data_IF_111231897286
#
_entry.id   IF_111231897286
#
_cell.length_a   1.000
_cell.length_b   1.000
_cell.length_c   1.000
_cell.angle_alpha   90.00
_cell.angle_beta   90.00
_cell.angle_gamma   90.00
#
_symmetry.space_group_name_H-M   'P 1'
#
loop_
_entity.id
_entity.type
_entity.pdbx_description
1 polymer ?
#
# COMPACT_ATOMS: atom_id res chain seq x y z
N UNK A 1 -1.63 -10.84 -15.69
CA UNK A 1 -1.19 -9.92 -17.12
C UNK A 1 0.02 -9.04 -16.91
N UNK A 2 1.06 -9.09 -17.71
CA UNK A 2 2.68 -8.25 -17.44
C UNK A 2 2.48 -6.61 -17.55
N UNK A 3 2.87 -6.13 -16.57
CA UNK A 3 2.56 -4.69 -17.07
C UNK A 3 3.03 -3.67 -18.10
N UNK A 4 3.90 -4.78 -19.22
CA UNK A 4 4.53 -4.44 -20.24
C UNK A 4 3.31 -4.49 -21.23
N UNK A 5 2.57 -5.91 -21.34
CA UNK A 5 0.81 -6.33 -21.99
C UNK A 5 0.32 -5.29 -21.76
N UNK A 6 -0.24 -4.56 -20.76
CA UNK A 6 -1.03 -4.09 -19.88
C UNK A 6 -1.00 -2.95 -20.34
N UNK A 7 0.14 -1.82 -20.57
CA UNK A 7 0.27 -0.61 -20.94
C UNK A 7 0.09 -0.42 -22.79
N UNK A 8 0.85 -1.59 -23.37
CA UNK A 8 0.60 -1.71 -24.61
C UNK A 8 -0.56 -2.08 -25.44
N UNK A 9 -1.97 -2.36 -24.37
CA UNK A 9 -3.32 -1.94 -24.98
C UNK A 9 -3.91 -1.15 -24.15
N UNK A 10 -3.36 -0.82 -22.88
CA UNK A 10 -4.70 0.15 -22.32
C UNK A 10 -4.29 1.84 -22.46
N UNK A 11 -2.43 1.96 -22.27
CA UNK A 11 -2.05 3.10 -22.83
C UNK A 11 -2.54 3.77 -23.60
N UNK A 12 -2.77 5.37 -23.45
CA UNK A 12 -3.51 5.97 -24.34
C UNK A 12 -4.97 5.27 -25.02
N UNK A 13 -5.41 4.65 -24.56
CA UNK A 13 -6.86 4.41 -24.79
C UNK A 13 -7.65 5.08 -23.96
N UNK A 14 -8.88 5.56 -24.66
CA UNK A 14 -10.10 6.75 -24.37
C UNK A 14 -11.16 5.61 -23.70
N UNK A 15 -10.97 4.96 -22.52
CA UNK A 15 -12.26 4.10 -22.26
C UNK A 15 -13.63 4.75 -22.11
N UNK A 16 -14.61 4.28 -23.03
CA UNK A 16 -15.94 4.37 -23.19
C UNK A 16 -16.69 4.80 -22.25
N UNK A 17 -17.26 6.03 -21.54
CA UNK A 17 -18.14 6.09 -20.67
C UNK A 17 -19.54 5.85 -21.19
N UNK A 18 -20.39 5.58 -20.00
CA UNK A 18 -21.56 4.90 -20.25
C UNK A 18 -22.46 5.58 -19.04
N UNK A 19 -22.59 7.13 -19.21
CA UNK A 19 -22.74 7.76 -18.15
C UNK A 19 -22.68 7.29 -16.50
N UNK A 20 -23.90 6.91 -16.05
CA UNK A 20 -24.03 6.37 -14.57
C UNK A 20 -23.77 5.34 -14.68
N UNK A 21 -23.44 4.55 -15.64
CA UNK A 21 -23.19 2.92 -15.75
C UNK A 21 -21.36 2.76 -15.77
N UNK A 22 -20.73 1.97 -15.78
CA UNK A 22 -19.35 1.44 -15.97
C UNK A 22 -20.13 0.90 -16.85
N UNK A 23 -19.17 0.92 -18.46
CA UNK A 23 -18.86 0.39 -19.32
C UNK A 23 -18.29 -1.12 -19.29
N UNK A 24 -18.38 -2.21 -20.62
CA UNK A 24 -18.11 -2.84 -20.76
C UNK A 24 -16.38 -2.86 -20.54
N UNK A 25 -16.01 -2.12 -21.39
CA UNK A 25 -14.13 -1.55 -21.50
C UNK A 25 -13.91 -0.87 -20.07
N UNK A 26 -14.01 -0.48 -19.16
CA UNK A 26 -13.70 -0.14 -18.15
C UNK A 26 -13.84 -1.23 -16.98
N UNK A 27 -14.91 -1.98 -17.35
CA UNK A 27 -14.88 -3.14 -16.59
C UNK A 27 -13.58 -4.50 -16.80
N UNK A 28 -13.50 -4.31 -18.28
CA UNK A 28 -12.26 -5.32 -18.90
C UNK A 28 -10.89 -4.34 -18.62
N UNK A 29 -10.53 -3.06 -18.42
CA UNK A 29 -9.85 -2.38 -18.20
C UNK A 29 -9.27 -2.87 -16.84
N UNK A 30 -10.20 -2.65 -15.82
CA UNK A 30 -10.26 -2.73 -14.24
C UNK A 30 -10.08 -4.24 -13.77
N UNK A 31 -10.59 -5.14 -14.63
CA UNK A 31 -10.20 -6.67 -14.48
C UNK A 31 -8.55 -6.74 -14.62
N UNK A 32 -8.25 -6.67 -15.90
CA UNK A 32 -6.86 -6.60 -16.04
C UNK A 32 -5.90 -5.85 -15.38
N UNK A 33 -6.22 -4.63 -15.15
CA UNK A 33 -5.56 -3.91 -13.91
C UNK A 33 -5.14 -4.49 -12.56
N UNK A 34 -6.36 -5.35 -12.01
CA UNK A 34 -6.31 -6.13 -11.04
C UNK A 34 -5.71 -7.03 -11.13
N UNK A 35 -5.36 -7.95 -12.16
CA UNK A 35 -4.29 -8.54 -12.37
C UNK A 35 -2.61 -8.39 -12.73
N UNK A 36 -2.63 -7.10 -13.32
CA UNK A 36 -1.57 -6.98 -13.18
C UNK A 36 -1.01 -6.46 -11.63
N UNK A 37 -2.04 -5.41 -10.83
CA UNK A 37 -1.51 -5.43 -8.90
C UNK A 37 -1.18 -7.09 -8.43
N UNK A 38 -2.45 -7.51 -9.18
CA UNK A 38 -2.01 -8.94 -8.25
C UNK A 38 -0.62 -9.49 -8.16
N UNK A 39 -0.25 -9.66 -9.68
CA UNK A 39 1.30 -9.55 -10.05
C UNK A 39 2.24 -8.93 -9.53
N UNK A 40 2.15 -7.64 -9.29
CA UNK A 40 3.05 -7.38 -8.35
C UNK A 40 3.36 -7.36 -7.04
N UNK A 41 2.64 -7.84 -6.29
CA UNK A 41 1.88 -8.03 -5.19
C UNK A 41 3.22 -9.48 -5.01
N UNK A 42 2.89 -10.43 -5.80
CA UNK A 42 3.03 -12.31 -5.80
C UNK A 42 4.85 -11.76 -5.79
N UNK A 43 4.84 -11.09 -6.68
CA UNK A 43 6.51 -10.64 -6.63
C UNK A 43 7.25 -9.32 -5.80
N UNK A 44 6.74 -9.14 -5.05
CA UNK A 44 7.22 -8.11 -3.89
C UNK A 44 6.63 -8.92 -2.64
N UNK A 45 5.81 -10.29 -2.64
CA UNK A 45 5.87 -10.86 -0.98
C UNK A 45 4.38 -10.47 -0.37
N UNK A 46 3.59 -9.42 -1.49
CA UNK A 46 2.43 -9.04 -0.78
C UNK A 46 1.23 -9.78 -1.54
N UNK A 47 0.40 -9.94 -0.79
CA UNK A 47 -0.97 -10.47 -0.80
C UNK A 47 -2.28 -9.02 -0.97
N UNK A 48 -3.03 -9.68 -2.21
CA UNK A 48 -4.50 -8.54 -2.16
C UNK A 48 -4.71 -8.81 -1.20
N UNK A 49 -5.27 -7.90 -0.42
CA UNK A 49 -6.42 -8.32 0.75
C UNK A 49 -7.61 -7.95 0.70
N UNK A 50 -7.97 -6.47 -0.47
CA UNK A 50 -9.42 -6.13 -0.62
C UNK A 50 -9.13 -5.29 -1.82
N UNK A 51 -10.48 -5.43 -2.84
CA UNK A 51 -10.29 -4.69 -3.84
C UNK A 51 -11.82 -4.26 -3.82
N UNK A 52 -11.92 -2.57 -3.75
CA UNK A 52 -12.83 -1.77 -4.14
C UNK A 52 -13.51 -0.72 -5.25
N UNK A 53 -14.58 -1.50 -6.08
CA UNK A 53 -14.70 -0.99 -6.95
C UNK A 53 -15.36 0.24 -7.17
N UNK A 54 -15.07 1.29 -7.85
CA UNK A 54 -15.56 2.25 -8.10
C UNK A 54 -16.41 3.02 -9.56
N UNK A 55 -16.96 4.21 -9.64
CA UNK A 55 -17.42 4.47 -10.72
C UNK A 55 -16.25 4.93 -11.84
N UNK A 56 -15.62 4.11 -12.58
CA UNK A 56 -14.68 4.56 -13.32
C UNK A 56 -13.08 4.56 -12.77
N UNK A 57 -13.11 4.32 -11.39
CA UNK A 57 -12.28 4.48 -10.26
C UNK A 57 -12.26 3.21 -9.39
N UNK A 58 -11.00 3.03 -8.76
CA UNK A 58 -10.65 1.69 -7.84
C UNK A 58 -9.90 1.94 -6.84
N UNK A 59 -9.91 1.17 -5.83
CA UNK A 59 -8.90 0.78 -4.90
C UNK A 59 -8.44 -0.44 -4.25
N UNK A 60 -7.30 -0.21 -3.99
CA UNK A 60 -7.01 -1.70 -3.53
C UNK A 60 -5.81 -1.44 -2.00
N UNK A 61 -6.65 -2.96 -1.15
CA UNK A 61 -5.69 -3.05 0.14
C UNK A 61 -4.80 -4.32 -0.20
N UNK A 62 -3.57 -3.57 -0.23
CA UNK A 62 -2.81 -4.96 -0.15
C UNK A 62 -1.86 -5.43 1.19
N UNK A 63 -1.40 -6.22 1.66
CA UNK A 63 -0.59 -6.39 3.12
C UNK A 63 0.64 -7.27 2.57
N UNK A 64 1.31 -6.65 3.52
CA UNK A 64 3.19 -7.36 3.13
C UNK A 64 3.14 -8.55 4.13
N UNK A 65 3.64 -9.51 3.37
CA UNK A 65 3.65 -11.02 4.10
C UNK A 65 4.95 -11.09 5.23
N UNK A 66 5.73 -10.01 4.77
CA UNK A 66 6.90 -10.04 5.68
C UNK A 66 6.78 -9.11 6.92
N UNK A 67 5.99 -7.38 6.57
CA UNK A 67 5.56 -6.93 7.77
C UNK A 67 4.61 -7.24 8.70
N UNK A 68 3.57 -7.71 8.21
CA UNK A 68 1.73 -7.54 7.75
C UNK A 68 1.21 -6.19 7.68
N UNK A 69 2.07 -5.61 7.63
CA UNK A 69 1.97 -3.80 7.35
C UNK A 69 1.05 -3.73 6.54
N UNK A 70 -0.32 -3.28 6.16
CA UNK A 70 -1.65 -2.83 4.34
C UNK A 70 -0.98 -1.65 4.51
N UNK A 71 -1.34 -1.17 3.33
CA UNK A 71 -0.75 -0.74 2.11
C UNK A 71 -2.08 -0.56 1.11
N UNK A 72 -2.99 1.09 1.24
CA UNK A 72 -3.78 1.55 0.17
C UNK A 72 -3.45 1.81 -0.91
N UNK A 73 -3.67 1.50 -2.43
CA UNK A 73 -3.75 2.27 -3.67
C UNK A 73 -4.85 2.60 -3.98
N UNK A 74 -4.64 3.71 -4.91
CA UNK A 74 -6.16 3.94 -5.16
C UNK A 74 -5.45 4.48 -6.51
N UNK A 75 -6.62 4.22 -7.76
CA UNK A 75 -6.65 4.82 -8.99
C UNK A 75 -7.63 5.49 -9.09
N UNK A 76 -7.48 6.75 -9.26
CA UNK A 76 -8.11 7.68 -9.84
C UNK A 76 -9.02 7.77 -10.95
N UNK A 77 -10.43 8.44 -11.21
CA UNK A 77 -11.21 8.19 -12.32
C UNK A 77 -10.42 8.26 -14.14
N UNK A 78 -10.38 7.01 -14.65
CA UNK A 78 -9.30 6.92 -15.62
C UNK A 78 -9.93 7.83 -17.13
N UNK A 79 -10.59 8.07 -16.97
CA UNK A 79 -11.20 8.98 -18.07
C UNK A 79 -11.08 10.87 -17.62
N UNK A 80 -10.85 10.80 -16.67
CA UNK A 80 -10.36 12.72 -15.79
C UNK A 80 -8.91 12.86 -16.96
N UNK A 81 -8.02 12.54 -16.38
CA UNK A 81 -6.67 12.84 -16.69
C UNK A 81 -5.98 11.79 -17.94
N UNK A 82 -6.08 11.93 -19.25
CA UNK A 82 -5.00 11.30 -19.88
C UNK A 82 -4.20 10.22 -19.29
N UNK A 83 -4.00 8.74 -18.99
CA UNK A 83 -2.80 8.25 -18.91
C UNK A 83 -2.44 8.20 -16.91
N UNK A 84 -3.06 9.44 -16.16
CA UNK A 84 -2.87 9.22 -15.16
C UNK A 84 -2.92 8.01 -13.96
N UNK A 85 -4.01 7.01 -14.20
CA UNK A 85 -3.88 5.69 -13.79
C UNK A 85 -2.69 5.00 -14.35
N UNK A 86 -1.54 5.49 -15.12
CA UNK A 86 -0.64 4.86 -14.93
C UNK A 86 0.41 5.66 -14.75
N UNK A 87 0.44 6.99 -14.78
CA UNK A 87 1.49 7.77 -14.34
C UNK A 87 1.52 8.14 -12.68
N UNK A 88 0.22 8.44 -11.95
CA UNK A 88 0.02 8.64 -11.02
C UNK A 88 -0.88 8.12 -9.94
N UNK A 89 -0.11 7.13 -9.45
CA UNK A 89 -0.62 5.89 -8.91
C UNK A 89 -0.81 6.37 -7.41
N UNK A 90 -1.63 6.80 -6.48
CA UNK A 90 -1.95 6.92 -4.66
C UNK A 90 -1.44 5.86 -4.23
N UNK A 91 -0.45 5.79 -3.74
CA UNK A 91 0.04 5.06 -2.61
C UNK A 91 -0.04 5.37 -1.12
N UNK A 92 -0.23 4.11 -0.08
CA UNK A 92 -0.07 5.00 1.32
C UNK A 92 0.03 3.57 2.29
N UNK A 93 0.65 3.96 3.79
CA UNK A 93 0.62 3.31 4.63
C UNK A 93 -1.17 2.88 5.42
N UNK A 94 -1.21 2.08 5.88
CA UNK A 94 -2.84 1.86 6.72
C UNK A 94 -2.69 0.82 8.10
N UNK A 95 -2.66 1.45 9.16
CA UNK A 95 -2.56 0.96 10.18
C UNK A 95 -3.38 -0.16 10.81
N UNK A 96 -4.15 -0.29 9.88
CA UNK A 96 -5.36 -2.09 10.06
C UNK A 96 -5.83 -1.49 8.78
N UNK A 97 -7.00 -3.00 8.39
CA UNK A 97 -7.10 -2.85 7.33
C UNK A 97 -8.23 -1.83 6.71
N UNK A 98 -8.88 -1.29 7.51
CA UNK A 98 -10.06 0.19 7.35
C UNK A 98 -9.51 0.89 7.95
N UNK A 99 -8.16 1.18 7.59
CA UNK A 99 -7.60 2.27 8.37
C UNK A 99 -7.65 3.65 6.66
N UNK A 100 -8.56 4.55 6.53
CA UNK A 100 -8.88 5.22 5.56
C UNK A 100 -8.42 6.55 5.73
N UNK A 101 -7.92 6.84 6.97
CA UNK A 101 -7.35 8.09 6.66
C UNK A 101 -5.92 7.37 6.79
N UNK A 102 -4.95 6.52 6.88
CA UNK A 102 -3.59 5.96 6.43
C UNK A 102 -2.46 6.99 7.09
N UNK A 103 -1.49 6.76 6.43
CA UNK A 103 -0.30 7.68 6.66
C UNK A 103 -0.41 8.67 5.04
N UNK A 104 0.69 9.60 4.99
CA UNK A 104 0.90 10.53 3.89
C UNK A 104 0.74 10.01 2.71
N UNK A 105 -0.06 10.42 1.91
CA UNK A 105 0.08 10.31 0.35
C UNK A 105 1.28 10.00 -0.53
N UNK A 106 1.84 9.13 -1.27
CA UNK A 106 2.72 9.53 -2.26
C UNK A 106 2.01 8.63 -3.33
N UNK A 107 2.71 9.05 -4.77
CA UNK A 107 2.43 9.24 -5.51
C UNK A 107 3.75 8.17 -6.71
N UNK A 108 3.09 7.13 -7.32
CA UNK A 108 4.20 6.30 -8.42
C UNK A 108 3.60 6.30 -9.89
N UNK A 109 4.39 6.47 -10.85
CA UNK A 109 4.02 5.14 -11.87
C UNK A 109 3.86 3.73 -11.60
N UNK A 110 3.06 3.09 -12.48
CA UNK A 110 2.42 1.90 -12.61
C UNK A 110 4.00 0.89 -12.51
N UNK A 111 4.80 1.11 -13.46
CA UNK A 111 6.10 0.63 -13.76
C UNK A 111 6.96 0.87 -12.22
N UNK A 112 6.94 1.47 -11.32
CA UNK A 112 7.83 2.21 -10.63
C UNK A 112 7.46 1.46 -8.88
N UNK A 113 6.16 1.13 -9.28
CA UNK A 113 4.88 0.82 -8.09
C UNK A 113 5.55 0.19 -6.82
N UNK A 114 6.21 -1.18 -7.61
CA UNK A 114 6.63 -2.78 -7.44
C UNK A 114 7.88 -2.17 -6.03
N UNK A 115 8.79 -1.25 -6.82
CA UNK A 115 9.65 -1.11 -6.02
C UNK A 115 9.51 0.13 -5.08
N UNK A 116 8.54 1.17 -5.15
CA UNK A 116 8.01 1.81 -4.31
C UNK A 116 7.26 1.29 -3.12
N UNK A 117 6.48 0.57 -3.46
CA UNK A 117 5.95 -0.24 -2.02
C UNK A 117 6.78 -1.23 -1.14
N UNK A 118 7.69 -1.74 -1.92
CA UNK A 118 9.08 -2.34 -1.37
C UNK A 118 9.75 -1.72 -0.56
N UNK A 119 10.02 -0.39 -0.77
CA UNK A 119 10.69 0.85 -0.28
C UNK A 119 9.83 0.95 0.89
N UNK A 120 8.46 1.59 0.82
CA UNK A 120 7.89 1.87 1.73
C UNK A 120 7.65 0.64 3.21
N UNK A 121 7.42 -0.98 2.75
CA UNK A 121 7.74 -1.60 3.44
C UNK A 121 9.07 -1.70 4.10
N UNK A 122 10.13 -1.54 3.80
CA UNK A 122 11.79 -1.43 4.33
C UNK A 122 11.59 -0.15 5.07
N UNK A 123 11.18 1.26 4.60
CA UNK A 123 11.03 1.76 5.93
C UNK A 123 10.29 1.63 7.23
N UNK A 124 8.70 0.93 7.12
CA UNK A 124 8.05 0.34 8.14
C UNK A 124 9.19 -0.50 9.38
N UNK A 125 9.43 -1.45 8.33
CA UNK A 125 10.15 -2.75 8.86
C UNK A 125 11.65 -1.53 9.70
N UNK A 126 12.45 -1.02 9.42
CA UNK A 126 13.45 -0.04 10.16
C UNK A 126 12.55 0.59 11.29
N UNK A 127 11.47 1.30 11.22
CA UNK A 127 11.60 1.83 12.03
C UNK A 127 10.66 1.72 12.98
N UNK A 128 9.94 -0.33 12.98
CA UNK A 128 9.76 -1.15 13.95
C UNK A 128 11.01 -1.55 14.91
N UNK A 129 12.07 -1.97 13.90
CA UNK A 129 13.11 -2.61 14.83
C UNK A 129 13.79 -1.74 15.51
N UNK A 130 13.40 0.02 15.04
CA UNK A 130 14.46 0.91 16.03
C UNK A 130 13.28 1.64 17.56
N UNK A 131 12.14 1.19 17.47
CA UNK A 131 11.01 0.96 18.51
C UNK A 131 11.27 0.32 19.38
N UNK A 132 11.57 -1.30 18.94
CA UNK A 132 11.16 -1.86 20.01
C UNK A 132 12.64 -2.13 20.88
N UNK A 133 13.92 -2.16 19.85
CA UNK A 133 15.32 -0.93 20.30
C UNK A 133 15.18 -0.60 21.26
N UNK A 134 14.47 0.47 21.35
CA UNK A 134 14.33 1.61 22.56
C UNK A 134 13.35 1.44 23.40
N UNK A 135 12.29 0.49 23.32
CA UNK A 135 11.43 0.05 24.28
C UNK A 135 12.18 -1.17 25.19
N UNK A 136 12.70 -2.14 24.49
CA UNK A 136 14.06 -2.72 25.40
C UNK A 136 14.73 -1.66 26.38
N UNK A 137 15.31 -1.19 25.73
CA UNK A 137 16.22 -0.64 26.68
C UNK A 137 15.63 0.49 27.72
N UNK A 138 14.52 0.85 27.31
CA UNK A 138 13.78 1.34 28.33
C UNK A 138 13.33 0.49 29.08
N UNK A 139 12.89 -0.63 29.14
CA UNK A 139 12.24 -1.44 30.08
C UNK A 139 13.51 -2.15 31.18
N UNK A 140 14.84 -2.24 30.62
CA UNK A 140 16.06 -2.63 31.35
C UNK A 140 16.49 -1.66 32.19
N UNK A 141 16.46 -0.23 31.72
CA UNK A 141 16.40 0.83 32.60
C UNK A 141 15.17 1.13 34.00
N UNK A 142 14.15 1.06 33.44
CA UNK A 142 13.24 1.03 34.56
C UNK A 142 13.54 -0.40 35.74
N UNK A 143 13.57 -1.47 35.12
CA UNK A 143 13.99 -2.39 36.44
C UNK A 143 15.22 -2.32 36.97
N UNK A 144 16.66 -1.66 36.68
CA UNK A 144 17.64 -1.05 37.54
C UNK A 144 17.01 0.01 38.28
N UNK A 145 16.54 0.75 38.03
CA UNK A 145 15.91 1.78 38.76
C UNK A 145 15.46 1.29 39.74
N UNK A 146 14.09 0.50 39.57
CA UNK A 146 13.50 -0.19 40.70
C UNK A 146 13.65 -1.15 41.90
N UNK A 147 14.82 -1.57 41.05
CA UNK A 147 15.89 -2.49 41.90
C UNK A 147 16.82 -2.00 42.81
N UNK A 148 17.39 -0.51 42.15
CA UNK A 148 18.02 0.40 42.95
C UNK A 148 17.29 1.05 44.24
N UNK A 149 16.25 1.37 43.95
CA UNK A 149 15.27 1.88 45.34
C UNK A 149 14.77 0.86 46.34
N UNK A 150 15.20 -0.01 46.42
CA UNK A 150 14.04 -1.12 47.15
C UNK A 150 15.60 -1.90 48.05
N UNK A 151 16.78 -1.36 48.01
CA UNK A 151 18.34 -2.07 48.80
C UNK A 151 17.87 -0.66 49.29
N UNK A 152 17.27 0.41 49.41
CA UNK A 152 17.47 1.73 50.60
C UNK A 152 16.80 1.64 51.79
N UNK A 153 16.16 0.33 52.22
CA UNK A 153 15.53 0.34 53.37
C UNK A 153 15.79 -1.01 54.31
N UNK A 154 16.86 -1.65 54.31
CA UNK A 154 17.25 -2.99 55.09
C UNK A 154 18.21 -2.09 55.67
N UNK A 155 17.81 -1.06 56.87
CA UNK A 155 18.83 -1.28 58.51
C UNK A 155 17.69 -0.61 59.12
#
# INVERSE_FOLDING_TARGET
>A
MKIKNFLDKWYDVNIQDDGPNNSLEYLEFQRDYRNVLKNIGNEIGFNLYSFNKGHYNFSVVVQSNKSKQFYYISISDVRDIKNKWANNILYRTMKYEKDWIGGYNNYSKLEELSYNLQNLDKKFLKNLEQENSQNTIRKSLEKIISNDFNNDYDY
#
